data_IF_819580948201
#
_entry.id   IF_819580948201
#
_cell.length_a   1.000
_cell.length_b   1.000
_cell.length_c   1.000
_cell.angle_alpha   90.00
_cell.angle_beta   90.00
_cell.angle_gamma   90.00
#
_symmetry.space_group_name_H-M   'P 1'
#
loop_
_entity.id
_entity.type
_entity.pdbx_description
1 polymer ?
#
# COMPACT_ATOMS: atom_id res chain seq x y z
N UNK A 1 44.04 5.13 -93.25
CA UNK A 1 43.12 4.13 -92.45
C UNK A 1 42.08 4.82 -91.50
N UNK A 2 41.21 5.35 -91.31
CA UNK A 2 40.68 5.31 -89.32
C UNK A 2 40.81 4.52 -89.13
N UNK A 3 40.83 4.60 -87.25
CA UNK A 3 39.59 4.13 -86.62
C UNK A 3 40.41 4.57 -84.92
N UNK A 4 39.40 5.72 -84.57
CA UNK A 4 38.08 5.16 -83.53
C UNK A 4 38.42 4.57 -82.25
N UNK A 5 38.45 5.53 -81.71
CA UNK A 5 37.39 5.11 -79.76
C UNK A 5 37.47 6.43 -79.19
N UNK A 6 36.40 7.02 -79.54
CA UNK A 6 35.98 8.08 -78.45
C UNK A 6 35.44 7.02 -77.20
N UNK A 7 36.20 7.43 -76.45
CA UNK A 7 35.84 6.90 -74.82
C UNK A 7 34.71 7.65 -74.22
N UNK A 8 33.14 7.04 -74.05
CA UNK A 8 31.99 8.07 -73.80
C UNK A 8 32.23 7.67 -72.18
N UNK A 9 32.46 8.71 -71.55
CA UNK A 9 32.64 9.50 -70.00
C UNK A 9 30.97 8.91 -70.17
N UNK A 10 30.23 8.36 -69.28
CA UNK A 10 28.76 8.02 -68.82
C UNK A 10 28.95 8.81 -68.09
N UNK A 11 28.05 10.16 -67.87
CA UNK A 11 28.10 11.43 -66.80
C UNK A 11 26.82 10.89 -65.81
N UNK A 12 27.02 10.69 -64.64
CA UNK A 12 26.65 10.54 -63.56
C UNK A 12 25.07 11.84 -63.39
N UNK A 13 24.17 11.60 -64.07
CA UNK A 13 22.96 12.46 -63.85
C UNK A 13 22.95 12.52 -62.37
N UNK A 14 22.84 13.19 -61.71
CA UNK A 14 22.33 13.15 -60.33
C UNK A 14 21.27 14.25 -60.51
N UNK A 15 20.46 13.82 -59.78
CA UNK A 15 18.91 14.48 -60.19
C UNK A 15 18.72 15.20 -58.70
N UNK A 16 18.65 16.43 -59.15
CA UNK A 16 18.26 17.42 -58.37
C UNK A 16 16.75 17.13 -57.90
N UNK A 17 16.57 16.93 -56.32
CA UNK A 17 15.12 16.92 -55.82
C UNK A 17 14.50 18.10 -55.99
N UNK A 18 12.81 18.09 -56.18
CA UNK A 18 12.39 19.39 -56.56
C UNK A 18 12.11 20.02 -55.08
N UNK A 19 12.11 21.46 -55.37
CA UNK A 19 12.27 22.73 -54.96
C UNK A 19 10.89 22.69 -53.37
N UNK A 20 10.34 21.58 -53.83
CA UNK A 20 9.32 21.09 -52.49
C UNK A 20 9.69 20.23 -51.49
N UNK A 21 10.64 19.34 -52.19
CA UNK A 21 11.04 18.15 -51.38
C UNK A 21 12.97 19.21 -50.28
N UNK A 22 13.19 19.98 -50.80
CA UNK A 22 14.13 20.34 -50.63
C UNK A 22 13.68 21.34 -48.98
N UNK A 23 12.76 22.35 -49.36
CA UNK A 23 12.13 22.67 -48.15
C UNK A 23 11.44 21.90 -47.41
N UNK A 24 10.69 20.96 -47.49
CA UNK A 24 10.27 20.08 -46.56
C UNK A 24 11.46 19.04 -45.57
N UNK A 25 12.54 18.77 -46.74
CA UNK A 25 13.92 18.82 -45.04
C UNK A 25 14.42 19.45 -44.84
N UNK A 26 14.47 20.80 -44.89
CA UNK A 26 14.91 22.16 -43.83
C UNK A 26 14.08 22.39 -43.02
N UNK A 27 12.60 21.66 -42.94
CA UNK A 27 11.33 22.13 -41.97
C UNK A 27 11.85 20.74 -41.30
N UNK A 28 12.42 19.55 -41.63
CA UNK A 28 12.41 18.34 -40.88
C UNK A 28 13.72 18.24 -39.98
N UNK A 29 14.98 19.12 -40.60
CA UNK A 29 16.05 19.64 -40.18
C UNK A 29 15.88 20.46 -38.91
N UNK A 30 14.93 21.43 -39.33
CA UNK A 30 14.60 22.49 -38.06
C UNK A 30 13.46 22.08 -37.15
N UNK A 31 12.71 20.93 -37.23
CA UNK A 31 11.53 20.81 -36.08
C UNK A 31 12.31 19.62 -35.77
N UNK A 32 12.59 18.65 -35.81
CA UNK A 32 12.84 17.31 -35.26
C UNK A 32 14.01 17.58 -34.25
N UNK A 33 15.26 18.55 -33.90
CA UNK A 33 16.28 18.72 -32.91
C UNK A 33 15.34 19.30 -31.68
N UNK A 34 14.74 20.52 -31.83
CA UNK A 34 14.04 21.16 -30.89
C UNK A 34 12.69 20.18 -30.03
N UNK A 35 12.49 19.74 -30.60
CA UNK A 35 11.61 18.38 -30.32
C UNK A 35 11.72 17.47 -29.91
N UNK A 36 13.25 17.21 -30.34
CA UNK A 36 13.65 15.78 -29.43
C UNK A 36 14.46 16.48 -28.15
N UNK A 37 15.06 17.82 -28.08
CA UNK A 37 15.72 17.93 -26.96
C UNK A 37 14.56 18.74 -25.87
N UNK A 38 13.22 18.88 -26.73
CA UNK A 38 12.08 19.11 -25.49
C UNK A 38 11.58 17.98 -24.83
N UNK A 39 11.59 16.60 -25.39
CA UNK A 39 11.41 15.48 -24.87
C UNK A 39 12.31 15.24 -23.83
N UNK A 40 13.75 15.17 -24.53
CA UNK A 40 14.65 14.67 -23.66
C UNK A 40 14.82 15.34 -22.30
N UNK A 41 14.59 16.94 -22.56
CA UNK A 41 14.88 17.33 -21.80
C UNK A 41 13.70 17.83 -20.36
N UNK A 42 12.29 17.39 -20.79
CA UNK A 42 11.55 16.95 -19.96
C UNK A 42 11.32 15.56 -18.82
N UNK A 43 12.02 14.54 -20.08
CA UNK A 43 12.45 13.16 -19.59
C UNK A 43 13.83 13.26 -18.56
N UNK A 44 14.17 14.40 -18.53
CA UNK A 44 15.69 14.39 -17.67
C UNK A 44 14.99 14.76 -16.30
N UNK A 45 14.03 16.43 -16.85
CA UNK A 45 13.40 16.55 -15.36
C UNK A 45 12.91 16.13 -14.68
N UNK A 46 11.83 15.04 -15.40
CA UNK A 46 11.06 14.17 -14.83
C UNK A 46 11.99 13.29 -13.90
N UNK A 47 12.75 12.73 -13.97
CA UNK A 47 14.20 11.91 -13.63
C UNK A 47 14.52 12.63 -12.33
N UNK A 48 14.89 13.74 -12.63
CA UNK A 48 15.33 14.72 -11.47
C UNK A 48 14.62 14.54 -10.51
N UNK A 49 13.09 14.99 -10.71
CA UNK A 49 11.72 15.23 -9.92
C UNK A 49 11.85 13.76 -8.89
N UNK A 50 11.36 12.86 -9.99
CA UNK A 50 11.70 11.02 -8.84
C UNK A 50 12.08 11.17 -7.90
N UNK A 51 13.61 11.49 -8.39
CA UNK A 51 14.72 11.26 -7.17
C UNK A 51 14.91 12.30 -5.84
N UNK A 52 14.20 13.70 -5.70
CA UNK A 52 14.02 14.18 -5.32
C UNK A 52 12.65 14.64 -4.50
N UNK A 53 11.52 13.79 -5.14
CA UNK A 53 10.63 13.71 -4.41
C UNK A 53 10.81 13.15 -2.87
N UNK A 54 11.44 11.94 -2.68
CA UNK A 54 11.84 11.30 -1.54
C UNK A 54 12.52 11.66 -0.19
N UNK A 55 13.12 13.32 -0.99
CA UNK A 55 13.51 14.56 0.09
C UNK A 55 12.51 14.80 0.74
N UNK A 56 11.40 15.30 -0.19
CA UNK A 56 10.14 16.53 0.35
C UNK A 56 9.13 16.18 1.02
N UNK A 57 8.96 14.56 0.26
CA UNK A 57 7.88 13.67 1.25
C UNK A 57 8.69 12.31 1.19
N UNK A 58 8.98 12.21 2.18
CA UNK A 58 9.96 11.15 2.82
C UNK A 58 8.81 9.79 3.09
N UNK A 59 9.62 8.77 2.68
CA UNK A 59 8.25 7.51 2.81
C UNK A 59 7.83 7.35 4.84
N UNK A 60 6.34 7.09 4.68
CA UNK A 60 6.19 6.64 6.10
C UNK A 60 6.67 5.32 6.81
N UNK A 61 6.87 5.33 7.72
CA UNK A 61 7.70 3.89 8.54
C UNK A 61 6.59 3.34 9.32
N UNK A 62 6.12 2.20 9.03
CA UNK A 62 4.64 1.88 9.60
C UNK A 62 5.40 0.71 9.88
N UNK A 63 4.86 0.36 11.41
CA UNK A 63 5.00 -0.66 12.03
C UNK A 63 3.65 -2.04 11.95
N UNK A 64 4.75 -3.24 11.43
CA UNK A 64 3.06 -4.64 11.17
C UNK A 64 2.49 -5.00 12.50
N UNK A 65 1.74 -5.04 13.12
CA UNK A 65 1.16 -4.98 13.92
C UNK A 65 2.00 -5.03 15.13
N UNK A 66 2.22 -3.42 15.03
CA UNK A 66 3.37 -2.78 16.29
C UNK A 66 4.65 -3.24 15.61
N UNK A 67 5.84 -3.20 16.94
CA UNK A 67 7.73 -3.54 17.08
C UNK A 67 7.09 -5.03 17.23
N UNK A 68 7.39 -5.51 16.13
CA UNK A 68 7.38 -7.18 16.25
C UNK A 68 8.94 -7.85 16.68
N UNK A 69 9.25 -6.67 16.80
CA UNK A 69 10.81 -7.44 17.10
C UNK A 69 11.26 -7.16 18.79
N UNK A 70 10.20 -6.50 19.25
CA UNK A 70 10.19 -6.66 21.00
C UNK A 70 9.09 -7.18 21.55
N UNK A 71 8.38 -7.86 21.18
CA UNK A 71 6.87 -8.40 21.35
C UNK A 71 6.13 -8.63 20.41
N UNK A 72 5.29 -9.94 20.91
CA UNK A 72 4.08 -10.56 19.77
C UNK A 72 3.45 -9.60 18.99
N UNK A 73 3.19 -9.91 17.70
CA UNK A 73 2.56 -9.02 17.27
C UNK A 73 0.97 -8.65 17.63
N UNK A 74 0.20 -7.34 17.30
CA UNK A 74 -0.78 -7.16 17.24
C UNK A 74 -1.24 -7.19 19.04
N UNK A 75 -0.43 -6.88 19.88
CA UNK A 75 -0.65 -6.81 21.59
C UNK A 75 -0.13 -5.07 21.80
N UNK A 76 -0.69 -5.18 23.25
CA UNK A 76 -0.25 -3.57 23.77
C UNK A 76 1.15 -3.75 23.81
N UNK A 77 1.59 -4.40 24.28
CA UNK A 77 3.65 -4.45 24.11
C UNK A 77 4.26 -3.89 22.41
N UNK A 78 3.43 -5.05 21.51
CA UNK A 78 3.65 -4.19 20.43
C UNK A 78 3.65 -2.89 20.38
N UNK A 79 2.25 -2.37 20.37
CA UNK A 79 1.75 -1.14 20.22
C UNK A 79 2.73 0.20 20.92
N UNK A 80 3.06 -0.24 22.06
CA UNK A 80 4.07 0.59 23.02
C UNK A 80 5.44 0.61 22.99
N UNK A 81 5.84 -0.23 22.18
CA UNK A 81 7.49 -0.58 22.08
C UNK A 81 7.45 0.28 20.74
N UNK A 82 6.52 -0.18 19.32
CA UNK A 82 6.20 0.88 18.10
C UNK A 82 5.98 2.42 18.57
N UNK A 83 5.23 2.89 19.08
CA UNK A 83 5.26 4.15 19.73
C UNK A 83 5.95 4.59 20.47
N UNK A 84 7.09 4.25 21.04
CA UNK A 84 8.59 5.29 21.63
C UNK A 84 9.44 4.78 20.39
N UNK A 85 9.70 4.49 19.66
CA UNK A 85 10.02 4.47 18.42
C UNK A 85 9.80 5.22 17.80
N UNK A 86 8.39 6.31 17.85
CA UNK A 86 8.00 7.29 16.99
C UNK A 86 7.66 7.10 15.27
N UNK A 87 7.38 5.44 15.28
CA UNK A 87 6.83 4.95 13.98
C UNK A 87 5.73 6.39 13.50
N UNK A 88 5.55 6.80 11.65
CA UNK A 88 4.48 7.74 11.21
C UNK A 88 3.32 6.56 12.00
N UNK A 89 3.16 5.07 11.31
CA UNK A 89 2.19 4.53 11.16
C UNK A 89 2.13 3.20 12.01
N UNK A 90 1.26 2.83 12.05
CA UNK A 90 1.08 1.08 12.51
C UNK A 90 -0.30 0.87 11.77
N UNK A 91 0.38 -0.69 11.81
CA UNK A 91 -0.77 -1.63 10.76
C UNK A 91 -0.91 -2.52 11.71
N UNK A 92 -2.59 -2.66 11.60
CA UNK A 92 -3.38 -3.38 12.68
C UNK A 92 -3.98 -4.59 11.82
N UNK A 93 -3.25 -6.18 12.49
CA UNK A 93 -4.69 -7.17 11.60
C UNK A 93 -5.64 -7.46 12.24
N UNK A 94 -6.68 -7.21 11.09
CA UNK A 94 -8.32 -6.99 11.89
C UNK A 94 -8.87 -8.67 11.45
N UNK A 95 -9.36 -9.55 12.66
CA UNK A 95 -10.32 -10.57 12.19
C UNK A 95 -11.21 -10.28 12.89
N UNK A 96 -12.26 -11.03 12.75
CA UNK A 96 -13.64 -11.50 12.98
C UNK A 96 -14.18 -12.48 13.90
N UNK A 97 -14.76 -12.78 14.63
CA UNK A 97 -15.15 -14.08 15.05
C UNK A 97 -16.47 -14.46 15.25
N UNK A 98 -17.17 -15.46 15.29
CA UNK A 98 -18.00 -16.13 14.86
C UNK A 98 -19.46 -15.49 15.13
N UNK A 99 -19.08 -14.68 16.96
CA UNK A 99 -20.04 -13.87 16.97
C UNK A 99 -20.07 -12.60 16.67
N UNK A 100 -19.17 -12.10 15.72
CA UNK A 100 -18.98 -10.69 14.86
C UNK A 100 -18.76 -10.06 15.69
N UNK A 101 -17.17 -10.02 16.74
CA UNK A 101 -16.72 -8.98 17.55
C UNK A 101 -14.76 -9.22 16.23
N UNK A 102 -14.95 -7.91 16.73
CA UNK A 102 -13.34 -7.61 15.55
C UNK A 102 -12.00 -7.69 16.88
N UNK A 103 -11.06 -8.26 16.46
CA UNK A 103 -9.70 -8.36 17.29
C UNK A 103 -8.87 -8.60 16.45
N UNK A 104 -7.86 -7.26 17.54
CA UNK A 104 -6.24 -6.99 16.51
C UNK A 104 -5.93 -8.42 16.47
N UNK A 105 -5.72 -9.23 15.96
CA UNK A 105 -5.40 -10.73 16.05
C UNK A 105 -5.32 -11.35 14.25
N UNK A 106 -4.33 -12.15 13.81
CA UNK A 106 -3.93 -12.77 13.05
C UNK A 106 -4.07 -14.34 13.20
N UNK A 107 -4.75 -15.03 12.08
CA UNK A 107 -5.11 -16.35 12.41
C UNK A 107 -3.34 -17.33 12.91
N UNK A 108 -2.27 -16.57 12.38
CA UNK A 108 -0.78 -17.13 13.04
C UNK A 108 -0.54 -17.13 14.18
N UNK A 109 -0.80 -15.74 14.61
CA UNK A 109 -0.26 -15.60 15.89
C UNK A 109 -1.95 -16.55 17.19
N UNK A 110 -3.23 -16.44 16.63
CA UNK A 110 -4.12 -17.59 17.18
C UNK A 110 -3.36 -18.84 17.15
N UNK A 111 -3.21 -19.29 16.00
CA UNK A 111 -2.23 -20.54 16.12
C UNK A 111 -1.18 -21.40 17.24
N UNK A 112 -0.34 -19.84 17.06
CA UNK A 112 0.61 -19.42 17.91
C UNK A 112 0.21 -19.90 19.26
N UNK A 113 -0.75 -19.13 19.48
CA UNK A 113 -1.20 -19.38 21.33
C UNK A 113 -1.68 -20.53 21.35
N UNK A 114 -3.13 -20.80 20.48
CA UNK A 114 -3.68 -22.26 21.07
C UNK A 114 -2.94 -23.45 20.68
N UNK A 115 -1.47 -23.15 20.16
CA UNK A 115 -0.90 -24.71 19.73
C UNK A 115 -1.41 -25.50 18.26
N UNK A 116 -2.14 -24.86 18.01
CA UNK A 116 -3.37 -26.16 17.09
C UNK A 116 -3.23 -25.13 15.28
N UNK A 117 -2.22 -25.51 14.19
CA UNK A 117 -1.89 -24.83 13.65
C UNK A 117 -3.38 -24.69 12.28
N UNK A 118 -4.52 -25.52 12.44
CA UNK A 118 -5.70 -25.73 12.17
C UNK A 118 -6.35 -24.27 12.10
N UNK A 119 -5.94 -23.19 13.31
CA UNK A 119 -7.02 -22.59 14.27
C UNK A 119 -6.97 -21.68 13.08
N UNK A 120 -8.79 -20.91 13.09
CA UNK A 120 -8.94 -19.87 12.68
C UNK A 120 -10.14 -18.56 13.27
N UNK A 121 -9.54 -17.75 13.69
CA UNK A 121 -10.17 -16.85 14.04
C UNK A 121 -11.80 -16.80 14.55
N UNK A 122 -12.01 -16.74 12.75
CA UNK A 122 -14.22 -16.45 12.68
C UNK A 122 -14.44 -17.82 12.96
N UNK A 123 -13.88 -18.86 13.25
CA UNK A 123 -14.41 -20.35 14.30
C UNK A 123 -14.88 -20.50 15.51
N UNK A 124 -13.85 -19.02 16.91
CA UNK A 124 -14.11 -19.17 17.61
C UNK A 124 -14.92 -18.17 17.74
N UNK A 125 -16.12 -18.27 18.84
CA UNK A 125 -16.55 -16.88 19.55
C UNK A 125 -15.62 -16.02 20.37
N UNK A 126 -16.26 -14.64 20.40
CA UNK A 126 -15.23 -13.72 21.57
C UNK A 126 -15.11 -14.05 23.06
N UNK A 127 -15.91 -14.88 23.86
CA UNK A 127 -15.68 -15.68 25.22
C UNK A 127 -14.40 -16.89 24.78
N UNK A 128 -14.15 -17.70 23.72
CA UNK A 128 -13.68 -18.59 23.49
C UNK A 128 -12.02 -17.99 23.63
N UNK A 129 -11.96 -16.87 22.73
CA UNK A 129 -10.84 -16.07 22.17
C UNK A 129 -10.37 -15.15 23.60
N UNK A 130 -11.53 -14.72 24.38
CA UNK A 130 -10.84 -14.45 26.00
C UNK A 130 -10.71 -14.81 26.84
N UNK A 131 -11.17 -16.13 26.87
CA UNK A 131 -10.33 -17.40 27.64
C UNK A 131 -9.02 -18.29 27.51
N UNK A 132 -9.06 -18.36 26.00
CA UNK A 132 -7.33 -18.50 25.46
C UNK A 132 -6.80 -17.34 25.71
N UNK A 133 -6.81 -15.94 25.55
CA UNK A 133 -6.03 -14.83 25.58
C UNK A 133 -5.52 -14.58 27.55
N UNK A 134 -6.99 -15.35 27.96
CA UNK A 134 -6.18 -15.62 30.07
C UNK A 134 -5.49 -16.76 30.01
N UNK A 135 -6.31 -18.02 29.77
CA UNK A 135 -4.86 -19.02 30.11
C UNK A 135 -3.48 -18.67 29.58
N UNK A 136 -3.41 -18.07 28.42
CA UNK A 136 -1.89 -17.80 27.93
C UNK A 136 -1.06 -16.55 28.96
N UNK A 137 -2.21 -15.71 29.63
CA UNK A 137 -1.47 -14.62 30.24
C UNK A 137 -1.14 -15.51 31.55
N UNK A 138 -1.62 -16.43 32.37
CA UNK A 138 -1.61 -16.89 33.35
C UNK A 138 -0.20 -17.76 33.73
N UNK A 139 0.19 -18.66 32.14
CA UNK A 139 1.40 -19.05 31.96
C UNK A 139 2.51 -18.74 31.44
N UNK A 140 2.25 -17.42 30.80
CA UNK A 140 3.63 -16.37 30.34
C UNK A 140 3.74 -15.56 31.27
N UNK A 141 5.07 -15.44 31.49
CA UNK A 141 5.99 -14.28 32.63
C UNK A 141 5.76 -12.80 31.85
N UNK A 142 5.22 -12.62 30.59
CA UNK A 142 5.03 -11.34 30.04
C UNK A 142 3.11 -11.44 30.34
N UNK A 143 2.98 -10.22 30.98
CA UNK A 143 1.24 -10.04 31.36
C UNK A 143 0.79 -9.08 30.07
N UNK A 144 1.52 -8.69 29.14
CA UNK A 144 1.14 -7.79 27.72
C UNK A 144 0.37 -8.27 27.00
N UNK A 145 0.67 -9.85 26.75
CA UNK A 145 0.45 -10.56 25.21
C UNK A 145 -1.08 -10.77 25.67
N UNK A 146 -2.16 -9.91 26.26
CA UNK A 146 -3.77 -9.80 26.07
C UNK A 146 -3.97 -10.08 24.48
N UNK A 147 -5.03 -10.59 23.97
CA UNK A 147 -5.78 -9.91 22.40
C UNK A 147 -6.76 -9.14 22.80
N UNK A 148 -6.55 -7.99 21.79
CA UNK A 148 -6.86 -6.83 22.08
C UNK A 148 -7.97 -6.83 21.12
N UNK A 149 -8.93 -6.68 21.45
CA UNK A 149 -10.35 -5.80 20.63
C UNK A 149 -9.71 -4.58 19.49
N UNK A 150 -10.34 -4.75 18.17
CA UNK A 150 -9.84 -3.40 17.55
C UNK A 150 -9.94 -1.90 18.33
N UNK A 151 -11.36 -1.77 19.04
CA UNK A 151 -11.36 -1.13 19.60
C UNK A 151 -10.47 -0.16 20.18
N UNK A 152 -10.25 -1.43 21.57
CA UNK A 152 -8.49 -1.48 22.51
C UNK A 152 -7.54 -0.87 21.79
N UNK A 153 -7.08 -1.58 20.99
CA UNK A 153 -6.18 -1.62 20.20
C UNK A 153 -6.10 0.57 19.08
N UNK A 154 -7.32 0.30 18.92
CA UNK A 154 -7.93 2.29 18.52
C UNK A 154 -7.54 3.08 19.79
N UNK A 155 -8.10 2.69 20.88
CA UNK A 155 -7.81 3.64 21.65
C UNK A 155 -6.21 3.63 22.01
N UNK A 156 -5.27 2.77 21.87
CA UNK A 156 -4.06 2.81 22.14
C UNK A 156 -3.13 3.40 20.92
N UNK A 157 -3.52 3.48 19.74
CA UNK A 157 -3.00 4.06 18.61
C UNK A 157 -3.10 5.07 18.04
N UNK A 158 -4.49 5.33 17.87
CA UNK A 158 -5.28 6.82 17.31
C UNK A 158 -5.07 7.96 17.79
N UNK A 159 -4.38 8.08 18.81
CA UNK A 159 -3.98 9.60 18.77
C UNK A 159 -2.21 9.92 19.20
N UNK A 160 -1.31 8.90 18.78
CA UNK A 160 -0.23 8.70 18.71
C UNK A 160 0.96 8.41 17.45
N UNK A 161 -0.15 8.06 16.72
CA UNK A 161 0.50 8.11 15.14
C UNK A 161 -0.04 9.11 14.04
N UNK A 162 0.53 9.16 12.73
CA UNK A 162 -0.02 10.11 11.78
C UNK A 162 -1.02 9.37 11.40
N UNK A 163 -1.05 7.85 11.06
CA UNK A 163 -1.72 6.94 9.97
C UNK A 163 -1.92 5.85 10.89
N UNK A 164 -3.11 4.91 10.61
CA UNK A 164 -3.21 3.45 11.01
C UNK A 164 -3.93 2.94 9.82
N UNK A 165 -3.31 1.90 9.67
CA UNK A 165 -3.68 0.67 8.48
C UNK A 165 -4.41 -0.54 8.82
N UNK A 166 -5.44 -0.85 8.60
CA UNK A 166 -6.21 -1.58 9.25
C UNK A 166 -6.17 -2.89 8.16
N UNK A 167 -5.56 -4.08 8.14
CA UNK A 167 -5.73 -4.97 7.50
C UNK A 167 -7.10 -6.08 7.77
N UNK A 168 -7.71 -5.65 6.98
CA UNK A 168 -8.90 -6.34 7.58
C UNK A 168 -8.73 -8.07 6.58
N UNK A 169 -8.90 -9.02 7.45
CA UNK A 169 -8.59 -10.44 7.18
C UNK A 169 -10.08 -10.73 6.79
N UNK A 170 -10.05 -11.74 5.92
CA UNK A 170 -11.46 -12.09 5.10
C UNK A 170 -11.26 -13.76 5.52
N UNK A 171 -12.22 -14.41 5.80
CA UNK A 171 -12.12 -15.85 6.65
C UNK A 171 -13.59 -16.32 7.38
N UNK A 172 -13.38 -17.51 7.30
CA UNK A 172 -14.98 -18.00 7.86
C UNK A 172 -15.40 -18.13 8.88
N UNK A 173 -16.49 -18.18 9.37
CA UNK A 173 -17.62 -18.68 8.39
C UNK A 173 -18.16 -17.58 7.92
N UNK A 174 -18.16 -16.58 8.33
CA UNK A 174 -18.41 -15.37 7.55
C UNK A 174 -17.29 -14.20 6.93
N UNK A 175 -16.89 -15.16 5.62
CA UNK A 175 -16.09 -14.46 4.88
C UNK A 175 -16.48 -12.73 4.74
N UNK A 176 -17.73 -12.14 3.82
CA UNK A 176 -17.93 -10.79 4.09
C UNK A 176 -19.13 -9.94 4.22
N UNK A 177 -20.10 -11.31 4.59
CA UNK A 177 -21.21 -10.93 5.28
C UNK A 177 -21.45 -10.08 6.67
N UNK A 178 -21.85 -8.71 6.45
CA UNK A 178 -22.18 -7.90 7.66
C UNK A 178 -20.13 -7.42 8.14
N UNK A 179 -19.15 -8.09 7.65
CA UNK A 179 -18.10 -7.36 7.76
C UNK A 179 -17.79 -5.82 7.46
N UNK A 180 -18.33 -4.92 6.36
CA UNK A 180 -17.84 -4.10 6.23
C UNK A 180 -18.84 -3.20 7.04
N UNK A 181 -19.93 -3.80 7.52
CA UNK A 181 -20.82 -3.08 8.99
C UNK A 181 -20.55 -2.64 10.14
N UNK A 182 -19.83 -4.22 10.11
CA UNK A 182 -18.71 -4.07 11.54
C UNK A 182 -17.83 -3.66 11.42
N UNK A 183 -16.68 -3.35 10.77
CA UNK A 183 -16.01 -2.50 10.60
C UNK A 183 -15.89 -1.13 10.48
N UNK A 184 -16.85 -0.77 9.91
CA UNK A 184 -17.91 0.71 9.86
C UNK A 184 -17.85 1.33 11.02
N UNK A 185 -18.49 0.64 11.88
CA UNK A 185 -19.17 0.96 13.25
C UNK A 185 -17.76 1.38 14.52
N UNK A 186 -16.99 0.72 13.95
CA UNK A 186 -15.58 0.84 14.76
C UNK A 186 -14.72 2.39 14.18
N UNK A 187 -14.81 2.32 12.73
CA UNK A 187 -14.11 3.63 12.67
C UNK A 187 -14.91 4.78 12.65
N UNK A 188 -16.34 4.66 12.89
CA UNK A 188 -16.99 6.29 13.30
C UNK A 188 -16.81 6.61 14.57
N UNK A 189 -16.34 5.39 15.53
CA UNK A 189 -15.96 6.18 16.99
C UNK A 189 -15.09 7.04 17.41
N UNK A 190 -13.58 6.93 16.62
CA UNK A 190 -12.95 7.70 16.75
C UNK A 190 -12.63 8.33 15.73
N UNK A 191 -13.30 10.03 15.23
CA UNK A 191 -13.15 10.68 14.48
C UNK A 191 -12.61 12.07 15.25
N UNK A 192 -11.01 12.18 15.32
CA UNK A 192 -10.59 13.52 15.66
C UNK A 192 -9.04 13.82 15.32
N UNK A 193 -8.22 12.62 14.51
CA UNK A 193 -6.93 13.06 14.45
C UNK A 193 -5.70 12.40 13.68
N UNK A 194 -6.86 11.20 13.67
CA UNK A 194 -5.90 10.47 12.89
C UNK A 194 -6.27 10.09 11.04
N UNK A 195 -5.52 9.94 10.15
CA UNK A 195 -5.98 9.41 8.81
C UNK A 195 -5.84 7.70 9.19
N UNK A 196 -7.19 7.45 9.40
CA UNK A 196 -7.31 5.35 9.11
C UNK A 196 -7.57 5.56 7.43
N UNK A 197 -6.85 4.21 6.94
CA UNK A 197 -6.60 3.57 5.85
C UNK A 197 -7.63 2.00 6.01
N UNK A 198 -7.75 1.76 5.55
CA UNK A 198 -8.43 0.29 5.70
C UNK A 198 -7.95 -0.73 4.35
N UNK A 199 -7.39 -1.36 4.32
CA UNK A 199 -6.91 -2.41 3.37
C UNK A 199 -7.17 -4.15 3.68
N UNK A 200 -8.29 -4.38 2.67
CA UNK A 200 -8.73 -5.38 2.56
C UNK A 200 -7.88 -6.96 1.88
N UNK A 201 -6.93 -7.95 2.83
CA UNK A 201 -6.60 -8.79 1.99
C UNK A 201 -7.04 -9.54 1.50
N UNK A 202 -8.08 -9.84 0.66
CA UNK A 202 -8.90 -10.78 -0.16
C UNK A 202 -10.52 -10.11 -0.56
N UNK A 203 -11.07 -9.02 -1.14
CA UNK A 203 -11.80 -8.47 -2.04
C UNK A 203 -11.63 -9.07 -3.11
N UNK A 204 -12.18 -10.07 -3.73
CA UNK A 204 -12.52 -10.19 -4.81
C UNK A 204 -13.09 -9.00 -5.91
N UNK A 205 -13.57 -8.18 -5.40
CA UNK A 205 -14.25 -6.89 -5.93
C UNK A 205 -14.19 -6.03 -4.76
N UNK A 206 -12.98 -4.87 -5.11
CA UNK A 206 -13.22 -3.79 -4.09
C UNK A 206 -14.68 -3.01 -4.14
N UNK A 207 -15.78 -3.26 -5.22
CA UNK A 207 -16.59 -2.99 -4.91
C UNK A 207 -17.61 -3.05 -4.08
N UNK A 208 -17.44 -3.70 -3.62
CA UNK A 208 -18.86 -3.69 -2.41
C UNK A 208 -18.15 -3.09 -0.72
N UNK A 209 -16.99 -3.01 -0.63
CA UNK A 209 -17.07 -1.42 0.44
C UNK A 209 -16.96 -0.25 -0.35
N UNK A 210 -17.10 0.20 -1.14
CA UNK A 210 -16.73 0.95 -1.61
C UNK A 210 -18.06 1.69 -2.08
N UNK A 211 -19.33 0.87 -2.72
CA UNK A 211 -20.39 0.92 -2.36
C UNK A 211 -21.28 1.24 -1.39
N UNK A 212 -21.02 1.06 -0.14
CA UNK A 212 -21.74 1.55 0.90
C UNK A 212 -21.34 2.32 1.70
N UNK A 213 -20.29 3.32 1.25
CA UNK A 213 -19.89 4.26 1.80
C UNK A 213 -20.51 5.34 1.52
N UNK A 214 -20.75 6.69 2.16
CA UNK A 214 -21.32 7.68 1.40
C UNK A 214 -19.99 8.31 1.37
N UNK A 215 -20.21 9.83 0.22
CA UNK A 215 -18.77 10.22 -0.72
C UNK A 215 -17.45 10.40 0.14
N UNK A 216 -16.83 9.63 0.11
CA UNK A 216 -15.48 9.52 1.23
C UNK A 216 -14.54 9.59 -0.38
N UNK A 217 -14.65 10.46 -1.02
CA UNK A 217 -14.13 10.36 -2.35
C UNK A 217 -12.83 11.62 -1.88
N UNK A 218 -12.31 11.30 -0.72
CA UNK A 218 -11.11 11.81 -0.75
C UNK A 218 -10.53 10.78 -0.23
N UNK A 219 -10.76 9.71 0.02
CA UNK A 219 -9.79 8.67 1.10
C UNK A 219 -8.86 7.96 0.22
N UNK A 220 -9.30 8.16 -1.54
CA UNK A 220 -8.53 7.09 -2.06
C UNK A 220 -7.70 8.01 -3.22
N UNK A 221 -7.46 9.17 -3.28
CA UNK A 221 -7.36 9.68 -4.69
C UNK A 221 -5.62 10.28 -4.46
N UNK A 222 -5.27 9.26 -4.88
CA UNK A 222 -4.19 9.59 -5.31
C UNK A 222 -2.44 10.34 -4.79
N UNK A 223 -2.27 10.84 -3.53
CA UNK A 223 -1.51 10.96 -2.76
C UNK A 223 -0.85 10.45 -1.53
N UNK A 224 -0.06 8.62 -1.90
CA UNK A 224 0.39 8.18 -0.89
C UNK A 224 1.73 8.52 -0.94
N UNK A 225 2.53 9.04 0.39
CA UNK A 225 3.89 8.22 0.41
C UNK A 225 4.16 7.25 0.42
N UNK A 226 5.34 6.73 -0.17
CA UNK A 226 5.06 4.83 0.41
C UNK A 226 5.93 4.58 1.29
N UNK A 227 4.23 4.08 1.94
CA UNK A 227 5.15 3.11 3.46
C UNK A 227 5.75 2.52 2.93
N UNK A 228 7.07 2.11 4.02
CA UNK A 228 7.98 1.14 4.34
C UNK A 228 7.87 0.64 5.72
N UNK A 229 7.18 -0.83 5.63
CA UNK A 229 6.93 -1.34 6.91
C UNK A 229 8.40 -2.11 7.91
N UNK A 230 8.71 -1.93 8.92
CA UNK A 230 9.57 -2.14 9.67
C UNK A 230 9.16 -3.42 10.37
N UNK A 231 9.78 -4.15 10.89
CA UNK A 231 9.41 -5.60 11.50
C UNK A 231 10.36 -5.17 12.87
#
# INVERSE_FOLDING_TARGET
MQQSSRSRKAALRVRVPSRKLMILSLAIFAILPPIFFHFRLRRLQQLQLTKCRWLNDPPLVCAHGGDSSKASPNTMASYFHALQSRVDCIEIDVSRSSDGVLFALHDRDLQRLNGNTSSKVGYMNSEEIRKLSASHQSTSKFTDESILTIQDALMLTANSVRQIVLDVKVGPPFYEKKLAKDVLSIVILPKEKNNLIIEPQKFSSPSILFSSMPPLRDICNGRHSPCVCRS
#
